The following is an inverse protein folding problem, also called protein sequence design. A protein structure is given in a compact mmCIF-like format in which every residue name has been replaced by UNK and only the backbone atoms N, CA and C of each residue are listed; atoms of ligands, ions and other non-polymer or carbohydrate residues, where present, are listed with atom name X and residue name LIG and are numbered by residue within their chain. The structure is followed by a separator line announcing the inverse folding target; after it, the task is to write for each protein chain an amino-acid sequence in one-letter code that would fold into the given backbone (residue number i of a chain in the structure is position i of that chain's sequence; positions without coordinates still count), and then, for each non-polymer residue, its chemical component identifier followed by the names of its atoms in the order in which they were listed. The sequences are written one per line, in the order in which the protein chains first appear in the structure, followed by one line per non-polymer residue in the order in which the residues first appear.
data_IF_435623606186
#
_entry.id   IF_435623606186
#
_cell.length_a   1.000
_cell.length_b   1.000
_cell.length_c   1.000
_cell.angle_alpha   90.00
_cell.angle_beta   90.00
_cell.angle_gamma   90.00
#
_symmetry.space_group_name_H-M   'P 1'
#
loop_
_entity.id
_entity.type
_entity.pdbx_description
1 polymer ?
#
# COMPACT_ATOMS: atom_id res chain seq x y z
N UNK A 1 -20.03 14.10 -13.70
CA UNK A 1 -20.00 12.72 -14.37
C UNK A 1 -20.26 11.94 -12.85
N UNK A 2 -21.37 11.45 -12.59
CA UNK A 2 -21.35 10.32 -11.65
C UNK A 2 -21.47 8.96 -12.80
N UNK A 3 -20.55 8.14 -12.31
CA UNK A 3 -20.27 6.91 -12.78
C UNK A 3 -21.14 5.95 -12.23
N UNK A 4 -22.30 5.58 -12.56
CA UNK A 4 -22.91 4.36 -12.11
C UNK A 4 -22.30 3.01 -11.30
N UNK A 5 -22.44 2.30 -10.53
CA UNK A 5 -21.85 0.86 -10.31
C UNK A 5 -21.37 0.06 -11.64
N UNK A 6 -20.18 -0.59 -11.43
CA UNK A 6 -19.50 -1.49 -12.34
C UNK A 6 -20.49 -2.26 -12.62
N UNK A 7 -21.00 -1.83 -14.21
CA UNK A 7 -21.60 -3.07 -14.52
C UNK A 7 -20.80 -3.83 -15.65
N UNK A 8 -19.88 -4.13 -15.43
CA UNK A 8 -20.10 -5.38 -15.94
C UNK A 8 -19.69 -6.77 -15.10
N UNK A 9 -20.92 -7.99 -14.90
CA UNK A 9 -20.72 -8.73 -14.48
C UNK A 9 -19.61 -9.60 -14.95
N UNK A 10 -18.59 -9.48 -14.10
CA UNK A 10 -17.48 -10.46 -14.52
C UNK A 10 -18.29 -11.63 -14.40
N UNK A 11 -18.69 -12.51 -15.28
CA UNK A 11 -19.57 -13.53 -15.71
C UNK A 11 -18.90 -14.70 -15.06
N UNK A 12 -17.39 -14.65 -14.95
CA UNK A 12 -16.67 -16.23 -13.77
C UNK A 12 -16.53 -15.51 -12.21
N UNK A 13 -17.29 -14.83 -12.00
CA UNK A 13 -17.09 -14.96 -10.70
C UNK A 13 -18.70 -15.11 -9.71
N UNK A 14 -18.64 -15.60 -9.14
CA UNK A 14 -19.67 -16.46 -7.99
C UNK A 14 -19.26 -15.77 -6.33
N UNK A 15 -20.44 -15.02 -6.04
CA UNK A 15 -20.40 -14.85 -4.48
C UNK A 15 -20.79 -15.81 -3.93
N UNK A 16 -20.16 -16.50 -2.86
CA UNK A 16 -20.75 -17.67 -1.68
C UNK A 16 -20.78 -16.73 -0.86
N UNK A 17 -20.36 -16.50 -0.10
CA UNK A 17 -20.14 -16.02 1.35
C UNK A 17 -20.40 -14.00 1.65
N UNK A 18 -21.18 -13.50 2.39
CA UNK A 18 -20.76 -12.16 2.98
C UNK A 18 -20.88 -11.91 4.33
N UNK A 19 -19.96 -11.07 4.93
CA UNK A 19 -20.24 -10.82 6.25
C UNK A 19 -20.31 -9.32 6.35
N UNK A 20 -21.26 -8.79 6.71
CA UNK A 20 -21.35 -7.18 6.76
C UNK A 20 -20.61 -6.60 7.90
N UNK A 21 -20.14 -5.26 8.06
CA UNK A 21 -19.27 -4.42 9.11
C UNK A 21 -20.25 -4.58 10.39
N UNK A 22 -19.10 -4.59 11.61
CA UNK A 22 -20.24 -4.04 12.72
C UNK A 22 -20.37 -2.36 13.03
N UNK A 23 -21.11 -1.78 13.33
CA UNK A 23 -21.34 -0.20 14.17
C UNK A 23 -19.86 -0.14 14.71
N UNK A 24 -19.25 -0.91 15.52
CA UNK A 24 -17.76 -0.14 16.25
C UNK A 24 -16.43 -1.06 15.60
N UNK A 25 -16.34 -1.17 14.27
CA UNK A 25 -15.48 -0.95 13.25
C UNK A 25 -14.72 -2.33 13.02
N UNK A 26 -14.98 -2.84 14.30
CA UNK A 26 -14.29 -4.31 14.76
C UNK A 26 -14.32 -5.43 13.71
N UNK A 27 -15.62 -5.73 13.56
CA UNK A 27 -15.80 -6.40 12.13
C UNK A 27 -16.29 -5.52 10.98
N UNK A 28 -15.06 -5.73 10.04
CA UNK A 28 -14.55 -5.32 8.53
C UNK A 28 -16.26 -5.97 7.72
N UNK A 29 -16.37 -5.61 6.89
CA UNK A 29 -17.29 -6.21 6.08
C UNK A 29 -16.49 -7.55 5.43
N UNK A 30 -16.60 -8.20 4.78
CA UNK A 30 -15.89 -9.06 3.67
C UNK A 30 -16.78 -10.06 2.68
N UNK A 31 -16.09 -10.45 1.72
CA UNK A 31 -16.84 -11.50 0.83
C UNK A 31 -15.77 -12.72 0.86
N UNK A 32 -16.60 -13.41 0.43
CA UNK A 32 -15.85 -14.91 -0.31
C UNK A 32 -16.58 -14.47 -1.75
N UNK A 33 -15.90 -15.12 -2.73
CA UNK A 33 -16.08 -15.43 -4.08
C UNK A 33 -15.32 -16.85 -4.67
N UNK A 34 -16.06 -17.38 -5.61
CA UNK A 34 -15.08 -18.30 -6.73
C UNK A 34 -15.14 -17.67 -7.98
N UNK A 35 -13.76 -18.18 -8.86
CA UNK A 35 -13.42 -18.00 -9.58
C UNK A 35 -13.13 -19.09 -10.79
N UNK A 36 -13.97 -19.66 -11.64
CA UNK A 36 -13.95 -20.60 -12.45
C UNK A 36 -12.73 -20.34 -13.23
N UNK A 37 -12.14 -19.47 -13.88
CA UNK A 37 -11.42 -19.84 -14.82
C UNK A 37 -9.88 -19.86 -14.63
N UNK A 38 -9.84 -19.64 -13.09
CA UNK A 38 -8.76 -19.72 -12.28
C UNK A 38 -8.68 -20.65 -11.00
N UNK A 39 -9.70 -21.25 -11.09
CA UNK A 39 -10.24 -22.40 -10.07
C UNK A 39 -9.74 -21.92 -8.84
N UNK A 40 -10.17 -20.32 -8.41
CA UNK A 40 -9.55 -19.74 -7.33
C UNK A 40 -10.38 -19.79 -6.15
N UNK A 41 -10.81 -19.26 -4.97
CA UNK A 41 -11.02 -18.49 -4.00
C UNK A 41 -10.94 -16.94 -3.59
N UNK A 42 -11.38 -16.28 -3.82
CA UNK A 42 -10.92 -14.85 -3.60
C UNK A 42 -12.03 -14.51 -2.00
N UNK A 43 -10.93 -14.04 -1.32
CA UNK A 43 -11.21 -13.82 0.25
C UNK A 43 -11.15 -12.18 0.01
N UNK A 44 -11.91 -11.12 0.14
CA UNK A 44 -12.02 -9.92 -0.19
C UNK A 44 -12.32 -8.50 1.41
N UNK A 45 -12.07 -8.46 1.76
CA UNK A 45 -12.31 -7.38 2.96
C UNK A 45 -12.06 -6.12 2.57
N UNK A 46 -13.28 -5.33 3.10
CA UNK A 46 -13.63 -4.07 2.95
C UNK A 46 -12.65 -2.99 3.57
N UNK A 47 -11.94 -1.56 3.08
CA UNK A 47 -11.66 -1.00 3.79
C UNK A 47 -12.43 -0.26 4.50
N UNK A 48 -11.73 1.06 5.95
CA UNK A 48 -12.67 1.66 6.72
C UNK A 48 -13.51 2.81 5.59
N UNK A 49 -15.24 3.48 6.09
CA UNK A 49 -16.01 3.99 5.26
C UNK A 49 -15.57 4.91 5.42
N UNK A 50 -14.53 6.20 6.38
CA UNK A 50 -13.99 7.20 6.70
C UNK A 50 -12.47 6.97 7.36
N UNK A 51 -11.84 7.28 6.23
CA UNK A 51 -10.53 7.35 6.43
C UNK A 51 -9.95 8.30 7.60
N UNK A 52 -10.25 9.60 7.02
CA UNK A 52 -9.71 10.50 7.92
C UNK A 52 -9.87 10.55 9.49
N UNK A 53 -10.79 9.57 9.74
CA UNK A 53 -10.94 9.11 11.06
C UNK A 53 -10.12 8.46 11.92
N UNK A 54 -10.00 7.64 10.77
CA UNK A 54 -8.63 5.92 10.80
C UNK A 54 -7.18 6.41 11.02
N UNK A 55 -7.11 7.67 10.48
CA UNK A 55 -5.80 8.47 10.81
C UNK A 55 -5.84 9.32 11.35
N UNK A 56 -6.90 10.12 12.26
CA UNK A 56 -6.57 10.61 13.05
C UNK A 56 -6.20 9.56 14.63
N UNK A 57 -7.34 8.34 14.32
CA UNK A 57 -7.40 7.67 15.65
C UNK A 57 -6.11 6.32 15.92
N UNK A 58 -5.30 6.76 15.05
CA UNK A 58 -3.66 5.66 14.90
C UNK A 58 -3.43 6.19 15.70
N UNK A 59 -4.05 4.70 16.74
CA UNK A 59 -3.70 3.95 18.45
C UNK A 59 -2.63 3.23 17.77
N UNK A 60 -1.66 3.47 17.06
CA UNK A 60 -0.40 2.73 17.12
C UNK A 60 0.33 1.41 17.85
N UNK A 61 -0.24 1.39 18.87
CA UNK A 61 0.16 -0.36 20.11
C UNK A 61 0.34 -1.70 18.65
N UNK A 62 1.44 -1.50 19.35
CA UNK A 62 1.50 -2.71 18.62
C UNK A 62 1.21 -4.18 19.24
N UNK A 63 0.92 -4.94 18.74
CA UNK A 63 0.02 -6.20 19.38
C UNK A 63 0.70 -7.30 18.76
N UNK A 64 1.02 -8.29 19.77
CA UNK A 64 1.63 -9.91 19.31
C UNK A 64 0.51 -10.44 18.52
N UNK A 65 1.34 -10.65 17.60
CA UNK A 65 -0.16 -11.34 16.42
C UNK A 65 -0.02 -13.21 16.53
N UNK A 66 1.15 -13.19 17.60
CA UNK A 66 1.36 -15.00 17.12
C UNK A 66 0.00 -15.67 18.24
N UNK A 67 -0.06 -15.02 19.33
CA UNK A 67 -0.91 -15.64 20.02
C UNK A 67 -2.51 -15.56 19.56
N UNK A 68 -2.73 -13.94 18.78
CA UNK A 68 -3.97 -13.72 18.14
C UNK A 68 -4.43 -14.41 16.88
N UNK A 69 -3.22 -14.73 15.84
CA UNK A 69 -3.50 -15.22 14.52
C UNK A 69 -3.29 -16.71 14.72
N UNK A 70 -2.47 -16.92 15.81
CA UNK A 70 -2.25 -18.73 15.17
C UNK A 70 -0.85 -18.61 14.37
N UNK A 71 -0.19 -17.58 14.57
CA UNK A 71 1.04 -17.78 13.79
C UNK A 71 2.77 -17.39 14.09
N UNK A 72 3.60 -18.09 13.79
CA UNK A 72 4.73 -18.41 15.06
C UNK A 72 5.22 -16.78 15.60
N UNK A 73 5.96 -17.05 16.63
CA UNK A 73 6.04 -16.13 17.63
C UNK A 73 7.27 -14.72 17.33
N UNK A 74 7.36 -13.77 17.61
CA UNK A 74 7.97 -12.69 17.23
C UNK A 74 7.28 -12.20 16.34
N UNK A 75 6.57 -12.08 15.69
CA UNK A 75 5.24 -11.52 15.05
C UNK A 75 4.47 -10.44 15.50
N UNK A 76 4.49 -9.13 15.73
CA UNK A 76 3.79 -8.26 16.05
C UNK A 76 3.30 -7.87 15.07
N UNK A 77 1.95 -6.77 14.97
CA UNK A 77 1.17 -6.21 14.56
C UNK A 77 0.41 -4.96 14.67
N UNK A 78 0.09 -4.17 14.15
CA UNK A 78 -0.95 -2.94 14.39
C UNK A 78 -2.13 -3.54 15.23
N UNK A 79 -2.51 -3.54 16.80
CA UNK A 79 -3.19 -3.80 17.03
C UNK A 79 -4.69 -4.01 16.55
N UNK A 80 -5.29 -2.33 16.40
CA UNK A 80 -6.73 -2.64 15.31
C UNK A 80 -7.01 -3.12 14.20
N UNK A 81 -5.62 -3.54 13.34
CA UNK A 81 -6.12 -4.32 12.60
C UNK A 81 -5.78 -6.08 13.06
N UNK A 82 -5.06 -6.17 14.28
CA UNK A 82 -5.21 -7.96 14.50
C UNK A 82 -6.56 -7.89 15.10
N UNK A 83 -7.10 -6.77 15.71
CA UNK A 83 -9.01 -7.42 16.32
C UNK A 83 -9.24 -7.25 15.57
N UNK A 84 -9.30 -7.02 13.68
CA UNK A 84 -10.48 -6.96 13.36
C UNK A 84 -10.01 -8.25 12.16
N UNK A 85 -8.56 -8.56 11.89
CA UNK A 85 -8.01 -10.10 11.61
C UNK A 85 -9.32 -11.74 12.57
N UNK A 86 -8.97 -11.00 13.58
CA UNK A 86 -9.34 -11.91 14.67
C UNK A 86 -10.43 -12.70 14.52
N UNK A 87 -11.16 -11.53 14.78
CA UNK A 87 -13.28 -11.31 14.32
C UNK A 87 -13.35 -12.14 12.82
N UNK A 88 -12.62 -12.01 12.23
CA UNK A 88 -12.93 -12.94 10.80
C UNK A 88 -12.35 -14.12 10.92
N UNK A 89 -11.56 -14.43 11.11
CA UNK A 89 -10.70 -15.58 11.15
C UNK A 89 -11.27 -16.58 11.43
N UNK A 90 -12.23 -17.24 12.48
CA UNK A 90 -13.06 -18.06 12.31
C UNK A 90 -14.06 -18.46 11.31
N UNK A 91 -14.74 -17.42 11.05
CA UNK A 91 -15.41 -17.63 10.05
C UNK A 91 -15.19 -17.61 8.56
N UNK A 92 -14.04 -17.31 7.97
CA UNK A 92 -13.19 -17.38 6.98
C UNK A 92 -12.44 -18.69 6.59
N UNK A 93 -11.93 -19.28 7.77
CA UNK A 93 -11.20 -20.56 7.68
C UNK A 93 -12.73 -21.75 7.78
N UNK A 94 -13.50 -21.19 8.60
CA UNK A 94 -14.38 -22.48 8.18
C UNK A 94 -14.95 -22.29 6.65
N UNK A 95 -15.34 -21.54 6.19
CA UNK A 95 -16.47 -20.92 4.92
C UNK A 95 -14.85 -21.50 4.24
N UNK A 96 -13.80 -21.20 4.15
CA UNK A 96 -12.63 -21.83 2.76
C UNK A 96 -12.59 -23.40 3.08
N UNK A 97 -12.87 -24.14 4.27
CA UNK A 97 -13.02 -25.17 4.72
C UNK A 97 -14.10 -26.70 4.04
N UNK A 98 -15.17 -25.49 3.71
CA UNK A 98 -16.72 -25.69 3.17
C UNK A 98 -16.05 -25.75 1.78
N UNK A 99 -16.03 -24.88 1.41
CA UNK A 99 -15.43 -24.87 -0.41
C UNK A 99 -14.68 -25.53 -0.89
N UNK A 100 -13.66 -26.06 0.04
CA UNK A 100 -11.97 -26.71 -0.52
C UNK A 100 -13.19 -28.41 -0.62
N UNK A 101 -13.90 -28.12 0.75
CA UNK A 101 -14.39 -29.84 0.37
C UNK A 101 -15.49 -30.41 -0.43
N UNK A 102 -16.25 -29.34 -0.92
CA UNK A 102 -17.44 -29.34 -1.54
C UNK A 102 -16.82 -29.70 -3.22
N UNK A 103 -15.50 -29.12 -3.25
CA UNK A 103 -14.91 -28.81 -5.21
C UNK A 103 -13.32 -29.07 -4.52
N UNK A 104 -12.79 -30.13 -4.98
CA UNK A 104 -11.55 -30.36 -5.13
C UNK A 104 -10.60 -29.28 -6.15
N UNK A 105 -11.37 -28.78 -7.13
CA UNK A 105 -10.69 -28.35 -8.61
C UNK A 105 -9.98 -27.01 -7.88
N UNK A 106 -10.55 -26.09 -7.34
CA UNK A 106 -10.01 -25.85 -6.38
C UNK A 106 -8.29 -25.43 -6.22
N UNK A 107 -7.53 -24.70 -6.63
CA UNK A 107 -5.72 -24.58 -6.65
C UNK A 107 -5.27 -23.57 -5.67
N UNK A 108 -6.02 -22.69 -5.48
CA UNK A 108 -6.05 -21.42 -4.94
C UNK A 108 -6.41 -20.30 -4.13
N UNK A 109 -6.05 -20.30 -2.93
CA UNK A 109 -7.19 -19.03 -2.16
C UNK A 109 -6.17 -17.40 -2.42
N UNK A 110 -6.89 -16.49 -3.17
CA UNK A 110 -6.60 -15.03 -3.11
C UNK A 110 -6.86 -14.22 -1.89
N UNK A 111 -5.96 -13.78 -1.19
CA UNK A 111 -6.44 -12.70 -0.26
C UNK A 111 -6.46 -11.62 -0.67
N UNK A 112 -7.87 -10.67 -0.99
CA UNK A 112 -7.08 -9.14 -0.95
C UNK A 112 -7.95 -8.02 -0.21
N UNK A 113 -7.66 -6.69 -0.63
CA UNK A 113 -8.48 -5.73 -0.31
C UNK A 113 -7.63 -4.23 -0.25
N UNK A 114 -8.43 -3.42 0.03
CA UNK A 114 -7.70 -2.06 -0.15
C UNK A 114 -8.19 -1.19 0.91
N UNK A 115 -7.19 -0.04 1.21
CA UNK A 115 -6.62 0.48 2.43
C UNK A 115 -6.54 -0.26 3.86
N UNK A 116 -7.50 0.16 5.09
CA UNK A 116 -7.16 -0.67 6.38
C UNK A 116 -7.95 -2.36 5.86
N UNK A 117 -8.61 -2.58 4.89
CA UNK A 117 -8.98 -3.86 4.08
C UNK A 117 -7.78 -4.84 3.76
N UNK A 118 -6.60 -4.32 2.94
CA UNK A 118 -5.43 -4.59 2.89
C UNK A 118 -4.52 -5.11 4.22
N UNK A 119 -4.64 -4.55 4.64
CA UNK A 119 -4.04 -4.38 6.12
C UNK A 119 -4.85 -5.77 6.95
N UNK A 120 -5.93 -5.89 6.90
CA UNK A 120 -6.34 -7.08 7.57
C UNK A 120 -6.16 -8.79 7.06
N UNK A 121 -6.72 -8.06 5.33
CA UNK A 121 -6.35 -9.56 4.69
C UNK A 121 -4.52 -10.27 4.37
N UNK A 122 -3.95 -8.90 4.76
CA UNK A 122 -2.59 -9.44 5.28
C UNK A 122 -2.43 -10.42 6.37
N UNK A 123 -3.02 -10.20 7.20
CA UNK A 123 -3.11 -10.57 8.49
C UNK A 123 -3.84 -11.93 8.05
N UNK A 124 -5.05 -12.19 7.93
CA UNK A 124 -5.33 -13.62 7.22
C UNK A 124 -4.56 -14.25 6.51
N UNK A 125 -4.25 -13.21 5.76
CA UNK A 125 -3.21 -14.15 4.65
C UNK A 125 -2.13 -15.52 5.46
N UNK A 126 -1.41 -14.16 6.34
CA UNK A 126 -0.60 -14.91 7.42
C UNK A 126 -0.78 -15.58 7.95
N UNK A 127 -2.09 -16.28 8.25
CA UNK A 127 -2.36 -17.16 9.10
C UNK A 127 -2.95 -18.69 8.01
N UNK A 128 -3.43 -18.47 7.05
CA UNK A 128 -3.41 -19.19 6.58
C UNK A 128 -2.45 -19.89 5.60
N UNK A 129 -1.22 -19.40 5.24
CA UNK A 129 -0.21 -19.59 4.53
C UNK A 129 1.02 -20.57 5.48
N UNK A 130 0.96 -20.04 7.27
CA UNK A 130 1.88 -20.39 8.23
C UNK A 130 0.84 -21.87 8.72
N UNK A 131 -0.54 -22.09 8.41
CA UNK A 131 -1.82 -23.06 8.81
C UNK A 131 -2.45 -23.49 7.54
N UNK A 132 -2.17 -24.48 6.45
CA UNK A 132 -2.43 -24.70 5.75
C UNK A 132 -4.07 -25.27 5.38
N UNK A 133 -4.79 -25.27 5.01
CA UNK A 133 -6.15 -26.36 5.37
C UNK A 133 -5.40 -27.89 4.83
N UNK A 134 -6.05 -28.67 6.35
CA UNK A 134 -5.66 -29.81 6.49
C UNK A 134 -6.05 -30.29 5.25
N UNK A 135 -7.18 -30.77 4.85
CA UNK A 135 -7.95 -31.49 3.61
C UNK A 135 -7.57 -31.25 2.16
N UNK A 136 -6.79 -29.68 2.33
CA UNK A 136 -6.29 -28.86 0.98
C UNK A 136 -5.23 -28.85 0.56
N UNK A 137 -4.15 -29.63 1.39
CA UNK A 137 -2.70 -29.06 1.32
C UNK A 137 -2.05 -28.26 0.38
N UNK A 138 -2.60 -28.86 -1.50
CA UNK A 138 -2.22 -28.63 -2.36
C UNK A 138 -2.85 -27.12 -2.77
N UNK A 139 -3.55 -26.13 -1.72
CA UNK A 139 -3.77 -24.98 -2.32
C UNK A 139 -2.77 -24.01 -2.02
N UNK A 140 -2.80 -23.14 -2.91
CA UNK A 140 -1.81 -22.10 -3.26
C UNK A 140 -2.27 -20.81 -2.69
N UNK A 141 -1.55 -20.69 -2.04
CA UNK A 141 -2.46 -18.90 -0.98
C UNK A 141 -1.88 -18.20 -1.58
N UNK A 142 -2.54 -17.19 -1.94
CA UNK A 142 -1.57 -15.47 -2.58
C UNK A 142 -2.67 -14.23 -2.12
N UNK A 143 -1.97 -13.24 -2.17
CA UNK A 143 -2.01 -11.86 -1.44
C UNK A 143 -1.92 -10.68 -2.28
N UNK A 144 -2.80 -10.10 -2.78
CA UNK A 144 -2.76 -8.73 -3.61
C UNK A 144 -3.79 -7.58 -2.75
N UNK A 145 -2.78 -6.55 -2.40
CA UNK A 145 -3.22 -5.34 -1.52
C UNK A 145 -3.21 -4.14 -2.34
N UNK A 146 -4.00 -3.56 -2.27
CA UNK A 146 -4.42 -2.14 -2.96
C UNK A 146 -4.43 -1.20 -2.07
N UNK A 147 -2.93 -0.13 -1.91
CA UNK A 147 -3.02 1.24 -1.01
C UNK A 147 -3.24 0.97 0.40
N UNK A 148 -3.18 -0.57 0.24
CA UNK A 148 -2.96 -1.14 1.90
C UNK A 148 -2.38 -0.39 2.94
N UNK A 149 -3.16 0.10 3.97
CA UNK A 149 -2.27 0.56 5.70
C UNK A 149 -1.63 -0.42 6.17
N UNK A 150 0.71 0.30 6.40
CA UNK A 150 1.51 -0.93 6.95
C UNK A 150 0.49 -1.32 7.97
N UNK A 151 1.05 -2.96 8.31
CA UNK A 151 0.36 -3.31 9.30
C UNK A 151 1.49 -4.10 10.22
N UNK A 152 2.46 -5.02 9.79
CA UNK A 152 3.37 -5.68 10.26
C UNK A 152 4.23 -4.78 11.15
N UNK A 153 4.97 -5.44 12.17
CA UNK A 153 6.44 -4.70 13.04
C UNK A 153 7.23 -4.54 12.03
N UNK A 154 7.29 -5.90 11.29
CA UNK A 154 8.68 -6.44 10.53
C UNK A 154 8.23 -6.47 9.38
N UNK A 155 9.54 -6.23 8.23
CA UNK A 155 9.41 -6.77 7.01
C UNK A 155 9.70 -8.83 7.09
N UNK A 156 8.39 -8.95 6.32
CA UNK A 156 7.73 -10.28 6.79
C UNK A 156 8.14 -11.01 5.38
N UNK A 157 8.24 -10.54 4.02
CA UNK A 157 8.12 -10.67 2.80
C UNK A 157 9.26 -11.56 2.40
N UNK A 158 10.38 -11.90 2.68
CA UNK A 158 11.25 -12.69 2.65
C UNK A 158 11.28 -14.01 3.10
N UNK A 159 10.73 -14.01 4.41
CA UNK A 159 10.31 -15.59 5.43
C UNK A 159 8.68 -16.46 4.57
N UNK A 160 7.70 -15.15 4.27
CA UNK A 160 6.91 -16.10 3.65
C UNK A 160 7.38 -16.08 2.30
N UNK A 161 8.32 -15.90 1.11
CA UNK A 161 8.52 -16.48 0.04
C UNK A 161 9.06 -18.26 0.51
N UNK A 162 9.04 -18.43 1.54
CA UNK A 162 10.51 -19.63 2.11
C UNK A 162 9.23 -20.63 2.30
N UNK A 163 7.82 -20.00 2.51
CA UNK A 163 6.90 -21.22 2.98
C UNK A 163 6.07 -21.81 2.17
N UNK A 164 6.04 -23.28 1.70
CA UNK A 164 5.33 -23.51 0.73
C UNK A 164 3.94 -23.21 0.19
N UNK A 165 3.88 -23.55 -1.57
CA UNK A 165 2.41 -23.17 -1.38
C UNK A 165 1.84 -21.92 -1.35
N UNK A 166 3.08 -20.98 -1.21
CA UNK A 166 2.78 -19.41 -1.75
C UNK A 166 2.65 -19.01 -2.76
N UNK A 167 1.59 -18.58 -3.16
CA UNK A 167 1.52 -17.57 -4.97
C UNK A 167 2.01 -16.30 -4.90
N UNK A 168 1.55 -15.36 -5.16
CA UNK A 168 1.63 -14.30 -5.90
C UNK A 168 1.65 -13.37 -4.53
N UNK A 169 2.59 -12.30 -3.79
CA UNK A 169 2.60 -11.64 -3.02
C UNK A 169 2.60 -10.16 -3.09
N UNK A 170 1.83 -9.31 -3.81
CA UNK A 170 1.94 -8.13 -4.22
C UNK A 170 1.10 -7.21 -3.12
N UNK A 171 1.80 -5.71 -2.79
CA UNK A 171 1.01 -4.72 -2.46
C UNK A 171 1.63 -3.48 -3.57
N UNK A 172 -0.04 -3.22 -4.04
CA UNK A 172 -0.11 -2.28 -4.76
C UNK A 172 -0.34 -0.61 -4.54
N UNK A 173 0.47 0.10 -5.10
CA UNK A 173 0.59 1.44 -4.57
C UNK A 173 0.23 2.36 -5.02
N UNK A 174 -0.36 3.37 -5.33
CA UNK A 174 -0.26 4.66 -5.81
C UNK A 174 0.78 5.52 -5.81
N UNK A 175 1.68 6.12 -6.78
CA UNK A 175 2.93 7.43 -6.72
C UNK A 175 1.39 8.30 -5.73
N UNK A 176 2.27 9.46 -4.82
CA UNK A 176 1.58 9.88 -3.96
C UNK A 176 0.77 9.66 -3.04
N UNK A 177 0.19 7.93 -2.60
CA UNK A 177 -0.86 7.55 -1.82
C UNK A 177 0.07 7.64 -0.25
N UNK A 178 -0.25 8.10 0.42
CA UNK A 178 0.23 8.18 1.93
C UNK A 178 -0.29 7.44 2.77
N UNK A 179 -1.41 6.23 2.45
CA UNK A 179 -2.13 5.52 3.42
C UNK A 179 -0.79 4.29 3.57
N UNK A 180 -0.12 4.03 2.41
CA UNK A 180 0.44 2.73 2.85
C UNK A 180 1.87 2.95 3.41
N UNK A 181 2.00 4.47 3.73
CA UNK A 181 3.19 5.02 4.52
C UNK A 181 2.74 4.96 6.25
N UNK A 182 1.58 5.71 6.24
CA UNK A 182 0.74 6.08 7.61
C UNK A 182 0.49 5.71 8.40
N UNK A 183 1.39 5.24 9.59
CA UNK A 183 2.10 5.08 10.82
C UNK A 183 2.53 6.60 11.52
N UNK A 184 2.27 6.60 12.70
CA UNK A 184 2.19 7.64 13.67
C UNK A 184 3.67 8.07 13.87
N UNK A 185 4.86 7.54 13.21
CA UNK A 185 5.62 8.67 13.26
C UNK A 185 6.01 9.34 12.21
N UNK A 186 5.50 8.73 10.54
CA UNK A 186 4.93 9.43 9.27
C UNK A 186 4.41 10.50 9.40
N UNK A 187 3.43 10.39 9.71
CA UNK A 187 1.76 11.42 9.68
C UNK A 187 2.88 12.57 10.71
N UNK A 188 3.20 12.03 11.92
CA UNK A 188 3.84 13.34 12.70
C UNK A 188 5.26 13.89 11.57
N UNK A 189 6.11 12.96 11.31
CA UNK A 189 7.35 13.76 10.05
C UNK A 189 6.62 14.65 8.83
N UNK A 190 5.27 14.20 8.63
CA UNK A 190 4.28 15.37 7.69
C UNK A 190 4.04 16.34 8.29
N UNK A 191 3.51 16.31 9.27
CA UNK A 191 2.95 17.49 10.21
C UNK A 191 3.75 18.72 10.20
N UNK A 192 5.32 18.07 10.77
CA UNK A 192 6.52 18.89 10.66
C UNK A 192 6.89 19.69 9.64
N UNK A 193 6.75 18.65 8.77
CA UNK A 193 7.27 19.36 7.24
C UNK A 193 5.92 20.49 7.06
N UNK A 194 5.00 20.11 7.20
CA UNK A 194 4.11 20.99 6.59
C UNK A 194 4.38 22.46 7.89
N UNK A 195 4.46 22.56 9.03
CA UNK A 195 4.74 23.41 10.12
C UNK A 195 5.69 24.26 9.64
N UNK A 196 7.32 23.71 9.00
CA UNK A 196 8.27 24.06 8.90
C UNK A 196 7.78 25.16 7.75
N UNK A 197 7.38 24.68 6.57
CA UNK A 197 7.06 25.81 5.90
C UNK A 197 6.20 27.19 5.98
N UNK A 198 5.79 27.46 7.33
CA UNK A 198 5.30 28.54 7.91
C UNK A 198 5.86 28.87 9.51
N UNK A 199 7.24 28.34 9.41
CA UNK A 199 8.09 28.62 10.26
C UNK A 199 7.93 28.37 11.44
N UNK A 200 6.61 27.21 11.52
CA UNK A 200 6.48 27.10 13.44
C UNK A 200 7.30 25.83 13.70
N UNK A 201 7.57 25.50 14.74
CA UNK A 201 8.02 24.48 15.55
C UNK A 201 7.59 23.29 15.13
N UNK A 202 8.44 22.26 15.76
CA UNK A 202 7.45 20.65 15.46
C UNK A 202 6.56 20.81 16.76
N UNK A 203 5.89 19.47 16.11
CA UNK A 203 4.59 19.82 16.81
C UNK A 203 5.26 18.85 18.24
N UNK A 204 4.92 18.99 19.61
CA UNK A 204 5.07 18.15 20.38
C UNK A 204 6.59 18.78 21.31
N UNK A 205 7.24 19.48 20.87
CA UNK A 205 7.94 20.45 21.66
C UNK A 205 7.18 21.44 22.40
N UNK A 206 7.24 21.57 23.31
CA UNK A 206 6.32 22.36 24.47
C UNK A 206 7.65 23.46 24.61
N UNK A 207 7.12 24.94 24.50
CA UNK A 207 8.39 26.26 24.82
C UNK A 207 8.93 26.08 26.40
N UNK A 208 8.58 24.93 27.40
CA UNK A 208 8.45 25.13 28.46
C UNK A 208 9.50 24.28 29.03
N UNK A 209 10.17 22.71 28.61
CA UNK A 209 10.86 22.10 29.17
C UNK A 209 12.28 22.03 28.90
N UNK A 210 12.96 23.24 29.49
CA UNK A 210 14.17 23.30 29.13
C UNK A 210 14.89 22.62 31.13
N UNK A 211 15.37 20.81 30.52
CA UNK A 211 15.55 20.74 31.63
C UNK A 211 16.96 19.46 30.79
N UNK A 212 18.26 19.80 30.92
CA UNK A 212 19.27 19.17 30.74
C UNK A 212 19.43 18.21 30.85
N UNK A 213 19.61 17.35 29.67
CA UNK A 213 20.71 16.29 29.87
C UNK A 213 20.78 15.86 28.12
N UNK A 214 22.23 15.70 28.00
CA UNK A 214 22.04 15.10 26.31
C UNK A 214 21.33 15.63 25.07
N UNK A 215 21.46 16.28 25.05
CA UNK A 215 21.67 17.23 23.05
C UNK A 215 22.52 16.03 22.45
N UNK A 216 22.44 15.84 21.15
CA UNK A 216 23.45 15.60 20.03
C UNK A 216 23.52 16.51 19.59
N UNK A 217 24.93 17.31 19.39
CA UNK A 217 25.25 19.14 19.18
C UNK A 217 24.54 19.49 18.03
N UNK A 218 24.26 21.08 17.92
CA UNK A 218 23.61 21.41 17.18
C UNK A 218 24.65 20.61 15.58
N UNK A 219 24.22 20.29 14.78
CA UNK A 219 24.80 19.75 13.08
C UNK A 219 25.23 20.99 13.00
N UNK A 220 26.67 21.24 13.23
CA UNK A 220 27.49 22.06 12.45
C UNK A 220 27.10 22.62 11.22
N UNK A 221 27.40 23.53 10.53
CA UNK A 221 26.70 24.42 9.14
C UNK A 221 27.58 23.61 8.26
N UNK A 222 28.42 22.58 8.12
CA UNK A 222 28.42 21.45 7.05
C UNK A 222 27.19 20.89 6.01
N UNK A 223 27.15 21.59 5.31
CA UNK A 223 26.64 20.94 3.80
C UNK A 223 25.21 19.35 3.77
N UNK A 224 24.61 20.16 5.37
CA UNK A 224 23.22 19.13 4.92
C UNK A 224 22.45 20.09 3.19
N UNK A 225 22.66 18.99 2.64
CA UNK A 225 22.38 19.05 1.05
C UNK A 225 20.66 20.09 1.29
N UNK A 226 20.47 20.58 1.30
CA UNK A 226 19.00 21.48 1.88
C UNK A 226 17.75 21.16 0.86
N UNK A 227 17.89 20.37 0.34
CA UNK A 227 16.70 19.41 -0.84
C UNK A 227 16.28 18.24 -0.51
N UNK A 228 16.26 17.72 1.32
CA UNK A 228 15.71 16.30 1.04
C UNK A 228 15.05 16.80 2.59
N UNK A 229 13.78 16.08 3.00
CA UNK A 229 13.30 16.27 4.40
C UNK A 229 13.60 14.41 4.76
N UNK A 230 14.22 14.72 6.48
CA UNK A 230 14.28 13.36 6.39
C UNK A 230 12.85 12.66 6.96
N UNK A 231 12.67 11.68 6.45
CA UNK A 231 11.98 10.65 7.11
C UNK A 231 12.23 9.40 8.31
N UNK A 232 11.25 9.34 9.09
CA UNK A 232 11.69 8.77 10.08
C UNK A 232 11.46 7.08 9.43
N UNK A 233 12.19 6.02 10.10
CA UNK A 233 11.87 4.24 9.49
C UNK A 233 10.25 3.84 9.86
N UNK A 234 10.18 3.45 9.23
CA UNK A 234 8.88 2.83 9.61
C UNK A 234 8.54 2.19 10.04
N UNK A 235 7.73 2.27 11.43
CA UNK A 235 7.29 1.95 12.38
C UNK A 235 6.50 -0.05 11.70
N UNK A 236 5.60 0.30 11.03
CA UNK A 236 4.85 -0.92 10.46
C UNK A 236 5.75 -1.10 8.49
N UNK A 237 5.31 -2.21 8.59
CA UNK A 237 5.49 -2.97 6.84
C UNK A 237 4.19 -3.34 5.85
N UNK A 238 4.32 -2.84 4.94
CA UNK A 238 3.78 -4.08 4.19
C UNK A 238 4.09 -5.08 4.00
N UNK A 239 3.05 -6.06 3.51
CA UNK A 239 3.36 -7.29 2.68
C UNK A 239 3.55 -7.91 1.74
N UNK A 240 4.63 -8.05 1.13
CA UNK A 240 4.57 -8.41 -0.69
C UNK A 240 5.67 -7.37 -0.99
N UNK A 241 5.42 -7.90 -2.31
CA UNK A 241 6.55 -6.57 -3.26
C UNK A 241 5.50 -5.22 -3.37
N UNK A 242 6.11 -4.49 -3.26
CA UNK A 242 5.98 -3.12 -2.95
C UNK A 242 6.03 -2.61 -5.01
N UNK A 243 4.58 -2.41 -5.40
CA UNK A 243 4.38 -1.94 -6.81
C UNK A 243 3.89 -0.73 -6.66
N UNK A 244 4.68 0.19 -7.51
CA UNK A 244 4.54 1.27 -7.56
C UNK A 244 3.89 1.93 -8.67
N UNK A 245 2.76 2.57 -8.86
CA UNK A 245 1.76 3.06 -10.04
C UNK A 245 1.97 4.60 -9.46
N UNK A 246 3.55 5.02 -11.07
CA UNK A 246 4.05 6.55 -11.63
C UNK A 246 3.26 6.63 -12.65
N UNK A 247 2.60 8.13 -12.82
CA UNK A 247 2.14 8.69 -13.70
C UNK A 247 3.27 9.34 -14.52
N UNK A 248 3.37 9.23 -15.83
CA UNK A 248 3.97 10.17 -16.81
C UNK A 248 3.14 10.62 -18.06
N UNK A 249 3.50 12.14 -18.30
CA UNK A 249 3.15 12.47 -19.17
C UNK A 249 3.02 11.81 -20.51
N UNK A 250 1.54 11.40 -21.14
CA UNK A 250 1.92 10.81 -22.45
C UNK A 250 2.25 11.82 -23.34
N UNK A 251 3.60 11.26 -24.26
CA UNK A 251 4.20 11.93 -25.38
C UNK A 251 3.48 11.52 -26.78
N UNK A 252 2.18 11.72 -27.41
CA UNK A 252 1.79 11.44 -28.68
C UNK A 252 2.84 12.32 -29.67
N UNK A 253 2.94 12.33 -30.58
CA UNK A 253 3.63 12.55 -31.39
C UNK A 253 2.70 13.51 -31.54
N UNK A 254 3.50 14.99 -32.04
CA UNK A 254 2.63 16.15 -32.44
C UNK A 254 2.13 15.69 -34.08
N UNK A 255 0.47 15.27 -34.54
CA UNK A 255 0.24 15.44 -35.14
C UNK A 255 0.14 16.66 -35.57
N UNK A 256 0.98 17.31 -37.10
CA UNK A 256 0.76 18.51 -37.40
C UNK A 256 -0.88 19.41 -37.54
N UNK A 257 -1.93 19.35 -36.54
CA UNK A 257 -3.12 19.63 -37.00
C UNK A 257 -3.27 20.51 -36.41
N UNK A 258 -3.55 21.85 -37.10
CA UNK A 258 -4.21 23.60 -36.28
C UNK A 258 -5.50 23.01 -35.99
N UNK A 259 -5.74 23.03 -34.86
CA UNK A 259 -6.83 23.17 -33.84
C UNK A 259 -7.18 23.65 -32.48
N UNK A 260 -7.32 25.24 -32.67
CA UNK A 260 -6.93 25.56 -31.25
C UNK A 260 -8.29 25.46 -30.19
N UNK A 261 -8.88 24.44 -30.65
CA UNK A 261 -9.56 23.54 -29.59
C UNK A 261 -8.89 22.52 -28.26
N UNK A 262 -7.48 22.48 -28.44
CA UNK A 262 -7.03 21.82 -27.14
C UNK A 262 -6.45 22.28 -25.67
N UNK A 263 -6.69 23.52 -25.37
CA UNK A 263 -6.31 24.12 -24.15
C UNK A 263 -7.42 23.57 -23.11
N UNK A 264 -8.09 22.85 -23.79
CA UNK A 264 -9.20 22.20 -22.60
C UNK A 264 -8.89 20.84 -22.14
N UNK A 265 -8.08 19.65 -23.09
CA UNK A 265 -7.74 18.71 -22.54
C UNK A 265 -6.91 18.12 -22.07
N UNK A 266 -7.37 17.79 -20.74
CA UNK A 266 -6.06 17.15 -19.65
C UNK A 266 -5.42 16.38 -20.11
N UNK A 267 -3.74 16.35 -19.90
CA UNK A 267 -3.02 15.86 -20.76
C UNK A 267 -3.23 14.20 -20.20
N UNK A 268 -3.48 13.25 -21.03
CA UNK A 268 -3.19 12.01 -21.26
C UNK A 268 -2.12 11.15 -20.50
N UNK A 269 -2.37 10.95 -18.77
CA UNK A 269 -1.74 9.67 -18.33
C UNK A 269 -1.46 8.58 -18.77
N UNK A 270 -0.15 8.04 -18.81
CA UNK A 270 0.65 6.77 -19.06
C UNK A 270 0.91 6.35 -17.59
N UNK A 271 0.44 5.09 -16.89
CA UNK A 271 0.92 4.70 -15.82
C UNK A 271 1.79 3.85 -16.29
N UNK A 272 3.13 3.85 -15.62
CA UNK A 272 3.32 2.44 -15.62
C UNK A 272 3.84 1.74 -14.02
N UNK A 273 4.45 0.52 -13.96
CA UNK A 273 4.50 -0.01 -12.54
C UNK A 273 5.90 -0.39 -12.35
N UNK A 274 6.09 -0.16 -10.91
CA UNK A 274 7.84 -0.46 -10.48
C UNK A 274 7.53 -1.23 -9.31
N UNK A 275 8.43 -2.17 -9.40
CA UNK A 275 8.88 -3.13 -8.27
C UNK A 275 9.96 -2.20 -7.24
N UNK A 276 9.76 -1.88 -6.26
CA UNK A 276 10.53 -1.59 -5.53
C UNK A 276 10.88 -2.45 -4.04
N UNK A 277 12.03 -1.83 -3.36
CA UNK A 277 12.47 -2.72 -1.91
C UNK A 277 11.51 -1.84 -0.91
N UNK A 278 11.74 -2.41 0.29
CA UNK A 278 10.91 -2.01 1.43
C UNK A 278 11.69 -0.80 1.53
N UNK A 279 13.31 -0.54 1.83
CA UNK A 279 14.11 0.59 2.41
C UNK A 279 13.83 1.67 1.03
N UNK A 280 13.50 1.36 -0.29
CA UNK A 280 13.54 2.54 -1.25
C UNK A 280 11.90 3.09 -0.86
N UNK A 281 10.70 2.09 -0.75
CA UNK A 281 9.95 2.38 -0.69
C UNK A 281 9.90 3.45 0.62
N UNK A 282 10.50 3.23 2.08
CA UNK A 282 10.46 3.64 2.96
C UNK A 282 11.37 5.20 2.74
N UNK A 283 11.77 5.75 1.76
CA UNK A 283 12.53 6.85 1.34
C UNK A 283 11.64 7.50 0.81
N UNK A 284 10.16 7.49 0.23
CA UNK A 284 9.82 7.64 -0.72
C UNK A 284 8.46 8.61 0.24
N UNK A 285 8.62 10.38 -0.01
CA UNK A 285 7.29 11.37 0.88
C UNK A 285 6.01 11.01 -0.08
N UNK A 286 5.23 10.82 0.60
CA UNK A 286 3.43 10.69 -0.28
C UNK A 286 3.19 11.42 0.53
N UNK A 287 1.51 12.37 0.45
CA UNK A 287 1.35 13.24 1.22
C UNK A 287 -0.29 13.42 0.61
N UNK A 288 -0.52 12.77 -0.46
CA UNK A 288 -1.97 13.02 -1.49
C UNK A 288 -2.99 11.83 -0.98
N UNK A 289 -4.01 11.72 -0.48
CA UNK A 289 -5.38 11.13 -0.08
C UNK A 289 -6.15 11.00 -1.28
N UNK A 290 -5.82 12.25 -2.18
CA UNK A 290 -7.08 11.89 -3.22
C UNK A 290 -6.65 10.83 -4.08
N UNK A 291 -5.43 10.91 -4.30
CA UNK A 291 -5.10 9.16 -4.97
C UNK A 291 -5.48 8.18 -4.63
N UNK A 292 -5.78 7.71 -3.32
CA UNK A 292 -6.31 6.57 -2.89
C UNK A 292 -6.96 6.27 -2.55
N UNK A 293 -8.12 6.69 -3.69
CA UNK A 293 -9.45 6.23 -3.74
C UNK A 293 -9.24 5.00 -4.84
N UNK A 294 -10.23 3.87 -4.21
CA UNK A 294 -10.48 2.59 -4.95
C UNK A 294 -10.55 2.91 -6.58
N UNK A 295 -11.12 4.11 -6.79
CA UNK A 295 -11.33 4.73 -8.66
C UNK A 295 -10.03 4.29 -9.07
N UNK A 296 -8.99 5.00 -8.56
CA UNK A 296 -8.11 5.73 -9.43
C UNK A 296 -7.15 4.53 -9.23
N UNK A 297 -7.14 3.21 -8.07
CA UNK A 297 -6.36 2.26 -8.42
C UNK A 297 -6.97 1.45 -9.95
N UNK A 298 -8.01 1.07 -9.79
CA UNK A 298 -8.58 0.46 -11.03
C UNK A 298 -8.21 1.33 -12.29
N UNK A 299 -8.70 2.47 -12.38
CA UNK A 299 -8.48 3.63 -13.18
C UNK A 299 -6.73 3.54 -13.98
N UNK A 300 -5.96 3.34 -13.10
CA UNK A 300 -4.26 3.29 -12.88
C UNK A 300 -3.68 1.37 -13.88
N UNK A 301 -4.16 0.80 -13.02
CA UNK A 301 -4.06 -0.49 -13.46
C UNK A 301 -4.67 -1.03 -14.47
N UNK A 302 -5.91 -0.52 -15.00
CA UNK A 302 -6.50 -0.74 -16.53
C UNK A 302 -5.77 -0.08 -17.33
N UNK A 303 -5.23 0.92 -17.35
CA UNK A 303 -4.43 1.70 -18.50
C UNK A 303 -3.07 1.28 -18.50
N UNK A 304 -2.59 0.42 -17.65
CA UNK A 304 -1.38 -0.26 -17.07
C UNK A 304 -1.00 -1.44 -18.07
N UNK A 305 -2.32 -2.36 -17.98
CA UNK A 305 -2.53 -3.60 -18.43
C UNK A 305 -3.09 -3.20 -20.19
N UNK A 306 -3.22 -1.95 -20.24
CA UNK A 306 -3.48 -2.20 -22.08
C UNK A 306 -2.35 -1.80 -22.93
N UNK A 307 -0.87 -1.81 -21.98
CA UNK A 307 0.36 -1.71 -22.99
C UNK A 307 1.50 -2.42 -23.02
N UNK A 308 1.09 -3.36 -24.15
CA UNK A 308 1.82 -4.47 -24.22
C UNK A 308 2.42 -5.27 -23.06
N UNK A 309 3.02 -6.66 -23.35
CA UNK A 309 3.11 -7.63 -22.57
C UNK A 309 4.04 -7.66 -21.50
N UNK A 310 3.37 -7.57 -20.20
CA UNK A 310 4.49 -8.38 -19.06
C UNK A 310 5.89 -7.94 -18.84
N UNK A 311 6.43 -6.64 -18.72
CA UNK A 311 7.61 -6.23 -18.43
C UNK A 311 7.51 -5.47 -17.04
N UNK A 312 7.39 -5.67 -15.85
CA UNK A 312 8.08 -5.38 -14.99
C UNK A 312 9.13 -4.13 -14.90
N UNK A 313 9.41 -3.37 -15.06
CA UNK A 313 10.86 -2.59 -15.36
C UNK A 313 11.63 -2.45 -13.66
N UNK A 314 12.60 -2.97 -13.30
CA UNK A 314 13.68 -2.90 -12.15
C UNK A 314 13.70 -0.91 -11.94
N UNK A 315 13.67 -1.11 -10.30
CA UNK A 315 13.72 0.14 -10.19
C UNK A 315 15.14 1.25 -10.50
N UNK A 316 16.10 0.44 -11.32
CA UNK A 316 17.22 1.42 -11.66
C UNK A 316 16.73 2.41 -12.90
N UNK A 317 15.82 2.40 -13.07
CA UNK A 317 14.94 3.56 -14.06
C UNK A 317 14.57 4.79 -13.35
N UNK A 318 14.01 4.32 -11.79
CA UNK A 318 13.44 5.68 -11.40
C UNK A 318 14.52 6.33 -10.78
N UNK A 319 15.10 7.21 -12.05
CA UNK A 319 15.47 8.91 -11.74
C UNK A 319 14.51 9.32 -11.37
N UNK A 320 15.10 10.05 -9.86
CA UNK A 320 13.85 10.70 -9.28
C UNK A 320 13.78 12.19 -10.36
N UNK A 321 12.79 12.59 -10.85
CA UNK A 321 12.71 13.64 -11.59
C UNK A 321 13.19 14.90 -10.50
N UNK A 322 14.72 14.82 -11.01
CA UNK A 322 14.99 16.34 -9.95
C UNK A 322 14.07 17.41 -10.10
N UNK A 323 14.48 18.43 -8.93
CA UNK A 323 15.90 19.00 -9.13
C UNK A 323 16.66 19.35 -9.84
N UNK A 324 15.77 20.26 -11.28
CA UNK A 324 16.64 21.03 -11.25
C UNK A 324 17.03 22.57 -10.90
N UNK A 325 18.30 22.08 -10.79
CA UNK A 325 19.17 22.94 -10.62
C UNK A 325 20.30 22.90 -12.01
N UNK A 326 20.28 23.05 -12.95
CA UNK A 326 21.37 23.39 -14.02
C UNK A 326 22.65 24.11 -13.45
N UNK A 327 23.67 23.51 -12.73
CA UNK A 327 25.04 23.86 -13.40
C UNK A 327 24.57 25.04 -14.23
N UNK A 328 24.92 26.34 -14.33
CA UNK A 328 25.95 27.14 -15.03
C UNK A 328 27.24 26.65 -14.94
N UNK A 329 27.81 26.35 -15.48
CA UNK A 329 29.37 26.16 -15.46
C UNK A 329 29.87 27.49 -15.86
N UNK A 330 30.94 28.76 -15.17
CA UNK A 330 31.52 29.18 -14.60
C UNK A 330 32.39 29.10 -15.75
N UNK A 331 31.85 29.65 -17.17
CA UNK A 331 32.96 30.04 -18.38
C UNK A 331 33.95 30.95 -17.18
N UNK A 332 35.08 30.41 -18.16
CA UNK A 332 36.67 31.14 -17.83
C UNK A 332 36.04 32.43 -18.53
N UNK A 333 36.66 33.77 -17.98
CA UNK A 333 36.77 35.13 -18.47
C UNK A 333 38.00 34.47 -19.50
N UNK A 334 37.72 35.19 -20.44
CA UNK A 334 39.03 35.82 -21.52
C UNK A 334 38.96 37.39 -21.78
N UNK A 335 40.09 37.65 -21.09
CA UNK A 335 39.91 39.29 -21.73
C UNK A 335 41.40 39.31 -22.04
N UNK A 336 41.98 39.60 -23.07
CA UNK A 336 43.51 39.96 -23.60
C UNK A 336 44.12 40.45 -22.77
#
# INVERSE_FOLDING_TARGET
MVYGPIQQRDLDMVREFNGASSLSGTNKAFSIWKMDSLNAIIVSVRGTASMADHMVNLNSEIGDASSVMNIPSGISAHRGFLTCAKSLLSVIRSELEKLVASDASFTQVLFTGHSAGGAVSSLLFLNLAFNPLPRAPHITTSLITFGSAPALSENMSDLIRKIPNIGTVLAIVNEYDMVPRADKTYIQSLIDLYRSKYGLSRAGTDPGEVHGSGLPSPIMPGSVDRSTWPLPKPMYYLLGDIVISKSFPHTSPISTADSASDLTARPSLSYRMFRVSQDQFSSYLFCGLGVHKRRIYLERIRSSLGAEPYSWSDSATLRTVGSQHTSLSSGTAQTA
#
